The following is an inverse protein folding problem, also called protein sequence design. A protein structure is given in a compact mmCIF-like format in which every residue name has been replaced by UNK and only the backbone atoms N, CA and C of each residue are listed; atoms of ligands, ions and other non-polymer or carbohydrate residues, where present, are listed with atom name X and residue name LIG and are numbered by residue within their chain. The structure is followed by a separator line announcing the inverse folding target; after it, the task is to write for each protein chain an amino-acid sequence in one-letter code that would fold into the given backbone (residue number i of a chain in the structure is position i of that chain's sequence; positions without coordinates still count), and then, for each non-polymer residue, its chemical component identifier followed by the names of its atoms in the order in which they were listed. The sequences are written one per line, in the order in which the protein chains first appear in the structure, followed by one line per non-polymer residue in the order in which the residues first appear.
data_IF_191555187216
#
_entry.id   IF_191555187216
#
_cell.length_a   1.000
_cell.length_b   1.000
_cell.length_c   1.000
_cell.angle_alpha   90.00
_cell.angle_beta   90.00
_cell.angle_gamma   90.00
#
_symmetry.space_group_name_H-M   'P 1'
#
loop_
_entity.id
_entity.type
_entity.pdbx_description
1 polymer ?
#
# COMPACT_ATOMS: atom_id res chain seq x y z
N UNK A 1 0.64 45.13 56.04
CA UNK A 1 -0.03 43.54 55.87
C UNK A 1 0.17 42.86 55.01
N UNK A 2 1.32 42.02 55.07
CA UNK A 2 2.99 42.04 55.99
C UNK A 2 3.10 40.63 55.80
N UNK A 3 4.33 40.57 55.21
CA UNK A 3 5.61 39.28 55.31
C UNK A 3 5.62 39.11 56.42
N UNK A 4 5.72 37.85 56.98
CA UNK A 4 7.64 38.28 57.19
C UNK A 4 7.75 36.30 56.40
N UNK A 5 9.56 36.32 55.68
CA UNK A 5 10.04 34.97 55.57
C UNK A 5 10.58 34.27 57.03
N UNK A 6 11.55 33.53 56.23
CA UNK A 6 12.02 32.62 57.18
C UNK A 6 11.64 31.03 57.60
N UNK A 7 11.95 30.07 57.52
CA UNK A 7 14.12 29.52 58.00
C UNK A 7 14.30 28.93 56.76
N UNK A 8 15.78 28.95 57.14
CA UNK A 8 16.56 28.06 56.50
C UNK A 8 16.84 26.81 56.95
N UNK A 9 17.14 25.48 56.64
CA UNK A 9 17.66 24.72 57.44
C UNK A 9 19.17 23.50 56.27
N UNK A 10 20.05 23.81 56.29
CA UNK A 10 21.51 23.40 55.85
C UNK A 10 21.52 21.70 56.48
N UNK A 11 21.92 21.13 56.05
CA UNK A 11 22.29 19.87 56.95
C UNK A 11 23.51 19.23 55.93
N UNK A 12 24.66 19.34 56.03
CA UNK A 12 26.05 19.08 55.08
C UNK A 12 26.44 17.82 56.25
N UNK A 13 26.94 16.80 55.94
CA UNK A 13 27.93 16.35 56.33
C UNK A 13 28.64 15.29 54.95
N UNK A 14 30.11 15.77 55.26
CA UNK A 14 31.22 15.02 54.59
C UNK A 14 32.31 14.47 55.41
N UNK A 15 32.81 13.42 54.39
CA UNK A 15 34.26 13.35 54.52
C UNK A 15 34.97 12.43 53.47
N UNK A 16 35.85 13.05 52.67
CA UNK A 16 37.21 12.40 52.52
C UNK A 16 37.47 11.17 52.14
N UNK A 17 37.46 10.90 51.08
CA UNK A 17 38.35 11.09 50.24
C UNK A 17 39.46 10.02 49.91
N UNK A 18 39.75 9.56 48.63
CA UNK A 18 41.41 8.85 48.40
C UNK A 18 41.43 8.69 47.15
N UNK A 19 42.45 9.64 45.87
CA UNK A 19 42.75 9.27 45.00
C UNK A 19 43.46 8.47 44.53
N UNK A 20 43.35 7.68 43.81
CA UNK A 20 44.80 7.86 42.82
C UNK A 20 45.05 6.43 41.00
N UNK A 21 45.62 7.59 40.03
CA UNK A 21 45.54 6.84 38.82
C UNK A 21 47.08 6.03 39.13
N UNK A 22 47.38 5.09 38.49
CA UNK A 22 48.93 5.61 37.39
C UNK A 22 48.63 4.54 36.32
N UNK A 23 49.77 5.24 35.44
CA UNK A 23 49.51 5.27 33.56
C UNK A 23 51.03 3.94 33.91
N UNK A 24 51.61 4.04 32.14
CA UNK A 24 51.39 2.88 31.55
C UNK A 24 52.91 2.36 31.07
N UNK A 25 53.03 1.25 30.50
CA UNK A 25 54.17 1.12 29.53
C UNK A 25 54.13 0.12 28.18
N UNK A 26 54.96 0.71 27.06
CA UNK A 26 55.99 0.63 25.75
C UNK A 26 55.27 -0.45 25.12
N UNK A 27 54.80 0.56 24.21
CA UNK A 27 55.79 0.38 22.72
C UNK A 27 55.95 -1.16 22.09
N UNK A 28 55.69 -1.72 20.65
CA UNK A 28 56.79 -2.10 19.56
C UNK A 28 55.31 -1.74 18.27
N UNK A 29 55.48 -0.75 17.64
CA UNK A 29 56.10 -1.18 15.98
C UNK A 29 55.12 -2.40 15.51
N UNK A 30 54.98 -2.42 14.49
CA UNK A 30 55.07 -1.56 13.09
C UNK A 30 53.74 -2.11 12.28
N UNK A 31 53.05 -1.63 11.03
CA UNK A 31 54.12 -0.64 10.12
C UNK A 31 52.91 0.26 9.49
N UNK A 32 53.28 0.59 8.78
CA UNK A 32 52.61 1.47 7.27
C UNK A 32 51.34 0.60 6.34
N UNK A 33 50.53 1.73 6.17
CA UNK A 33 49.10 1.63 5.19
C UNK A 33 48.58 2.71 4.75
N UNK A 34 49.37 3.47 4.40
CA UNK A 34 48.88 5.21 3.79
C UNK A 34 48.24 4.99 2.34
N UNK A 35 46.72 5.04 2.04
CA UNK A 35 46.35 5.45 0.47
C UNK A 35 45.17 6.61 1.13
N UNK A 36 45.25 7.90 0.07
CA UNK A 36 44.84 8.93 0.22
C UNK A 36 44.63 9.56 -1.03
N UNK A 37 42.71 9.26 -1.58
CA UNK A 37 43.07 10.41 -2.88
C UNK A 37 41.18 10.67 -2.39
N UNK A 38 41.26 12.00 -1.95
CA UNK A 38 41.19 13.12 -2.88
C UNK A 38 39.68 12.91 -3.63
N UNK A 39 38.57 13.70 -2.83
CA UNK A 39 38.00 14.48 -4.05
C UNK A 39 38.20 15.11 -4.49
N UNK A 40 37.65 14.79 -6.35
CA UNK A 40 37.79 15.69 -7.35
C UNK A 40 36.58 16.33 -7.96
N UNK A 41 36.60 17.87 -8.09
CA UNK A 41 34.66 18.47 -7.96
C UNK A 41 34.94 18.99 -9.89
N UNK A 42 34.44 18.60 -10.44
CA UNK A 42 34.75 19.39 -11.70
C UNK A 42 33.21 19.30 -12.44
N UNK A 43 32.27 20.25 -12.74
CA UNK A 43 31.78 20.68 -13.22
C UNK A 43 32.09 20.85 -14.50
N UNK A 44 30.95 19.73 -15.40
CA UNK A 44 31.23 19.96 -16.98
C UNK A 44 30.34 19.82 -17.90
N UNK A 45 29.45 20.56 -18.44
CA UNK A 45 28.44 20.72 -19.43
C UNK A 45 28.76 20.05 -20.35
N UNK A 46 27.55 19.00 -20.83
CA UNK A 46 27.27 18.55 -21.88
C UNK A 46 25.90 18.39 -21.96
N UNK A 47 25.61 18.88 -23.41
CA UNK A 47 24.32 18.85 -24.74
C UNK A 47 24.29 17.78 -25.13
N UNK A 48 23.64 16.37 -25.24
CA UNK A 48 23.38 15.87 -25.91
C UNK A 48 22.58 14.67 -25.65
N UNK A 49 21.00 14.34 -26.50
CA UNK A 49 20.18 13.19 -26.03
C UNK A 49 20.30 12.14 -26.10
N UNK A 50 20.46 11.28 -25.43
CA UNK A 50 20.67 9.53 -25.67
C UNK A 50 19.45 8.91 -26.65
N UNK A 51 19.69 8.29 -27.52
CA UNK A 51 19.07 7.96 -28.80
C UNK A 51 18.31 6.97 -28.17
N UNK A 52 17.23 7.05 -28.51
CA UNK A 52 15.54 5.99 -28.51
C UNK A 52 16.01 4.44 -29.33
N UNK A 53 15.81 3.33 -28.06
CA UNK A 53 16.05 2.20 -28.38
C UNK A 53 14.95 1.57 -29.57
N UNK A 54 15.04 1.02 -30.76
CA UNK A 54 13.41 0.90 -31.25
C UNK A 54 13.18 -0.47 -30.71
N UNK A 55 11.87 -0.78 -30.65
CA UNK A 55 10.99 -2.19 -30.10
C UNK A 55 10.78 -3.01 -31.64
N UNK A 56 11.96 -3.54 -31.64
CA UNK A 56 11.73 -4.86 -33.10
C UNK A 56 10.74 -5.53 -32.70
N UNK A 57 10.39 -5.50 -33.19
CA UNK A 57 8.88 -6.65 -33.42
C UNK A 57 9.55 -8.44 -34.22
N UNK A 58 9.34 -8.97 -33.34
CA UNK A 58 10.12 -10.64 -33.95
C UNK A 58 9.18 -10.45 -35.56
N UNK A 59 9.92 -10.98 -36.27
CA UNK A 59 9.51 -11.51 -37.73
C UNK A 59 9.13 -13.17 -37.42
N UNK A 60 8.19 -13.77 -38.16
CA UNK A 60 7.81 -15.57 -37.79
C UNK A 60 8.81 -15.64 -39.14
N UNK A 61 10.19 -16.22 -38.89
CA UNK A 61 10.50 -17.31 -39.42
C UNK A 61 10.16 -17.72 -39.86
N UNK A 62 9.12 -18.49 -40.94
CA UNK A 62 8.52 -19.83 -40.96
C UNK A 62 9.81 -21.14 -41.80
N UNK A 63 9.73 -21.23 -41.37
CA UNK A 63 10.74 -23.04 -41.55
C UNK A 63 9.69 -23.95 -41.43
N UNK A 64 9.94 -24.79 -43.15
CA UNK A 64 9.10 -25.63 -43.53
C UNK A 64 9.50 -26.89 -42.53
N UNK A 65 8.83 -27.81 -41.92
CA UNK A 65 9.29 -29.68 -41.48
C UNK A 65 7.92 -30.19 -42.15
N UNK A 66 8.53 -30.90 -42.93
CA UNK A 66 7.92 -32.39 -43.38
C UNK A 66 7.04 -33.06 -42.85
N UNK A 67 5.63 -33.48 -43.47
CA UNK A 67 5.05 -34.44 -43.05
C UNK A 67 5.65 -35.73 -42.69
N UNK A 68 6.05 -36.51 -41.78
CA UNK A 68 5.75 -38.27 -41.34
C UNK A 68 4.66 -38.15 -40.41
N UNK A 69 3.82 -39.16 -41.27
CA UNK A 69 3.08 -39.78 -40.51
C UNK A 69 3.46 -40.86 -39.55
N UNK A 70 3.20 -41.17 -38.21
CA UNK A 70 3.16 -42.01 -37.13
C UNK A 70 2.47 -41.89 -36.31
N UNK A 71 1.97 -42.49 -35.48
CA UNK A 71 0.53 -42.42 -34.96
C UNK A 71 1.18 -42.45 -33.37
N UNK A 72 0.75 -41.39 -32.22
CA UNK A 72 1.30 -41.73 -30.71
C UNK A 72 0.14 -41.34 -30.09
N UNK A 73 -0.03 -41.47 -28.70
CA UNK A 73 -1.40 -40.82 -28.57
C UNK A 73 -1.20 -39.61 -28.20
N UNK A 74 -2.36 -38.91 -27.82
CA UNK A 74 -2.22 -37.53 -27.10
C UNK A 74 -2.48 -37.73 -25.72
N UNK A 75 -1.33 -36.70 -24.66
CA UNK A 75 -1.00 -36.56 -23.90
C UNK A 75 -1.70 -35.63 -23.27
N UNK A 76 -2.88 -35.85 -22.57
CA UNK A 76 -3.79 -34.78 -21.73
C UNK A 76 -2.78 -33.90 -20.67
N UNK A 77 -1.72 -33.04 -21.18
CA UNK A 77 -1.18 -32.24 -20.27
C UNK A 77 -1.90 -31.31 -18.91
N UNK A 78 -1.10 -32.24 -18.12
CA UNK A 78 -1.95 -31.63 -16.34
C UNK A 78 -1.52 -30.16 -15.95
N UNK A 79 -2.12 -29.09 -16.26
CA UNK A 79 -1.28 -27.74 -15.62
C UNK A 79 -1.60 -27.74 -13.99
N UNK A 80 -0.54 -27.68 -13.63
CA UNK A 80 -0.06 -27.30 -12.20
C UNK A 80 -0.45 -25.79 -11.84
N UNK A 81 -1.02 -25.56 -11.07
CA UNK A 81 -0.56 -23.91 -9.91
C UNK A 81 -0.68 -24.15 -8.64
N UNK A 82 1.20 -23.83 -7.92
CA UNK A 82 1.19 -23.87 -6.83
C UNK A 82 0.76 -25.48 -6.24
N UNK A 83 1.17 -26.02 -6.89
CA UNK A 83 0.91 -27.66 -7.01
C UNK A 83 -0.33 -28.13 -6.86
N UNK A 84 -1.10 -27.49 -7.51
CA UNK A 84 -2.57 -27.99 -7.31
C UNK A 84 -2.48 -28.64 -8.80
N UNK A 85 -3.42 -29.59 -8.98
CA UNK A 85 -3.36 -30.21 -10.28
C UNK A 85 -5.12 -29.91 -10.95
N UNK A 86 -4.73 -29.11 -12.31
CA UNK A 86 -6.29 -28.95 -13.12
C UNK A 86 -6.35 -29.79 -13.90
N UNK A 87 -7.80 -29.96 -14.32
CA UNK A 87 -8.10 -30.81 -15.83
C UNK A 87 -8.78 -29.72 -16.35
N UNK A 88 -8.08 -29.81 -17.93
CA UNK A 88 -9.16 -28.78 -18.97
C UNK A 88 -10.72 -29.32 -19.52
N UNK A 89 -11.40 -29.23 -18.87
CA UNK A 89 -12.75 -30.10 -19.27
C UNK A 89 -13.19 -29.43 -20.77
N UNK A 90 -12.75 -29.38 -21.46
CA UNK A 90 -13.47 -29.40 -23.17
C UNK A 90 -14.49 -30.53 -23.23
N UNK A 91 -15.86 -30.16 -22.77
CA UNK A 91 -16.77 -31.08 -23.36
C UNK A 91 -17.14 -30.84 -24.77
N UNK A 92 -17.13 -31.74 -25.87
CA UNK A 92 -16.95 -31.64 -26.74
C UNK A 92 -17.93 -33.07 -27.16
N UNK A 93 -19.22 -32.71 -27.36
CA UNK A 93 -20.39 -33.71 -27.67
C UNK A 93 -20.02 -34.67 -28.81
N UNK A 94 -19.40 -35.72 -29.02
CA UNK A 94 -19.51 -36.39 -30.62
C UNK A 94 -20.03 -37.72 -29.73
N UNK A 95 -21.04 -38.59 -30.63
CA UNK A 95 -21.39 -40.36 -30.22
C UNK A 95 -20.61 -41.07 -30.61
N UNK A 96 -20.04 -42.06 -29.99
CA UNK A 96 -20.58 -43.37 -30.01
C UNK A 96 -20.89 -44.11 -29.36
N UNK A 97 -22.11 -44.99 -29.35
CA UNK A 97 -22.43 -46.27 -29.16
C UNK A 97 -21.70 -47.15 -27.50
N UNK A 98 -23.13 -47.56 -26.78
CA UNK A 98 -23.37 -48.63 -26.95
C UNK A 98 -24.80 -49.20 -25.91
N UNK A 99 -25.56 -49.49 -26.78
CA UNK A 99 -26.64 -50.82 -26.69
C UNK A 99 -27.64 -50.40 -25.09
N UNK A 100 -28.90 -50.23 -25.71
CA UNK A 100 -30.29 -51.36 -25.07
C UNK A 100 -31.11 -51.03 -25.81
N UNK A 101 -32.04 -52.43 -25.98
CA UNK A 101 -33.19 -52.55 -26.99
C UNK A 101 -34.46 -52.24 -26.19
N UNK A 102 -35.54 -51.50 -26.36
CA UNK A 102 -36.44 -51.67 -26.98
C UNK A 102 -37.56 -51.60 -27.92
N UNK A 103 -38.92 -51.87 -27.91
CA UNK A 103 -39.39 -52.11 -29.34
C UNK A 103 -40.25 -51.11 -29.37
N UNK A 104 -40.52 -51.28 -30.90
CA UNK A 104 -41.61 -50.23 -31.83
C UNK A 104 -43.24 -50.04 -31.36
N UNK A 105 -43.63 -48.77 -31.22
CA UNK A 105 -44.99 -48.33 -31.55
C UNK A 105 -45.02 -46.97 -31.20
N UNK A 106 -46.32 -46.37 -32.27
CA UNK A 106 -46.82 -45.40 -31.89
C UNK A 106 -45.79 -44.02 -32.42
N UNK A 107 -46.45 -43.70 -33.38
CA UNK A 107 -46.13 -41.71 -34.10
C UNK A 107 -46.86 -40.96 -32.84
N UNK A 108 -46.11 -40.61 -32.44
CA UNK A 108 -46.90 -38.64 -31.77
C UNK A 108 -45.96 -37.68 -32.03
N UNK A 109 -46.20 -36.71 -33.05
CA UNK A 109 -45.24 -36.07 -33.60
C UNK A 109 -45.31 -35.14 -32.20
N UNK A 110 -44.52 -34.87 -31.55
CA UNK A 110 -44.27 -33.75 -30.92
C UNK A 110 -43.80 -32.47 -31.38
N UNK A 111 -44.50 -31.39 -31.72
CA UNK A 111 -43.78 -30.75 -32.30
C UNK A 111 -42.36 -29.67 -32.22
N UNK A 112 -41.39 -29.71 -32.40
CA UNK A 112 -40.32 -29.17 -32.20
C UNK A 112 -40.52 -27.51 -32.17
N UNK A 113 -40.81 -27.04 -30.86
CA UNK A 113 -41.19 -25.83 -30.79
C UNK A 113 -39.79 -24.67 -31.06
N UNK A 114 -39.89 -24.20 -31.83
CA UNK A 114 -38.73 -23.00 -32.86
C UNK A 114 -38.37 -22.75 -32.17
N UNK A 115 -37.22 -23.16 -31.94
CA UNK A 115 -35.84 -22.32 -31.24
C UNK A 115 -35.91 -21.03 -31.35
N UNK A 116 -36.48 -20.36 -31.39
CA UNK A 116 -36.42 -18.58 -31.82
C UNK A 116 -35.41 -18.27 -31.69
N UNK A 117 -34.35 -17.98 -32.91
CA UNK A 117 -33.40 -16.93 -33.11
C UNK A 117 -33.82 -15.62 -32.63
N UNK A 118 -33.69 -15.67 -31.58
CA UNK A 118 -33.95 -13.65 -30.61
C UNK A 118 -33.20 -13.12 -31.54
N UNK A 119 -33.58 -12.00 -32.10
CA UNK A 119 -33.21 -11.30 -33.06
C UNK A 119 -32.14 -10.45 -31.97
N UNK A 120 -31.09 -9.95 -32.71
CA UNK A 120 -30.00 -9.62 -32.48
C UNK A 120 -30.21 -8.32 -31.64
N UNK A 121 -31.41 -7.05 -31.98
CA UNK A 121 -32.44 -6.16 -31.26
C UNK A 121 -32.92 -6.85 -30.18
N UNK A 122 -33.95 -7.71 -29.77
CA UNK A 122 -34.37 -8.41 -28.71
C UNK A 122 -33.00 -8.32 -27.71
N UNK A 123 -32.01 -9.31 -28.04
CA UNK A 123 -30.69 -9.32 -27.58
C UNK A 123 -30.27 -8.27 -26.87
N UNK A 124 -30.01 -6.95 -27.51
CA UNK A 124 -29.10 -5.62 -27.66
C UNK A 124 -30.41 -5.13 -26.40
N UNK A 125 -31.81 -5.47 -26.72
CA UNK A 125 -33.01 -4.68 -25.54
C UNK A 125 -32.93 -4.98 -24.21
N UNK A 126 -32.77 -6.61 -24.19
CA UNK A 126 -32.56 -7.03 -23.07
C UNK A 126 -30.89 -6.74 -22.36
N UNK A 127 -29.99 -6.20 -23.04
CA UNK A 127 -28.63 -6.36 -22.43
C UNK A 127 -28.84 -4.71 -21.71
N UNK A 128 -29.46 -3.39 -22.30
CA UNK A 128 -29.58 -2.40 -22.55
C UNK A 128 -30.63 -2.10 -20.76
N UNK A 129 -32.10 -2.97 -21.04
CA UNK A 129 -32.75 -3.20 -20.01
C UNK A 129 -32.26 -3.77 -18.99
N UNK A 130 -31.21 -4.65 -18.55
CA UNK A 130 -30.59 -5.19 -17.42
C UNK A 130 -29.38 -3.71 -16.87
N UNK A 131 -28.76 -3.37 -17.70
CA UNK A 131 -27.85 -2.54 -17.54
C UNK A 131 -27.89 -0.87 -16.77
N UNK A 132 -29.24 -0.72 -17.36
CA UNK A 132 -30.18 0.36 -16.44
C UNK A 132 -31.10 0.35 -15.51
N UNK A 133 -30.88 -0.95 -14.70
CA UNK A 133 -32.13 -0.91 -13.77
C UNK A 133 -31.69 0.03 -12.17
N UNK A 134 -32.77 0.10 -11.67
CA UNK A 134 -31.78 0.87 -10.31
C UNK A 134 -31.71 -0.45 -9.23
N UNK A 135 -31.23 -0.44 -8.79
CA UNK A 135 -30.54 -0.95 -7.32
C UNK A 135 -31.73 -1.87 -6.78
N UNK A 136 -32.66 -0.90 -6.39
CA UNK A 136 -33.81 -1.84 -5.86
C UNK A 136 -34.75 -2.74 -7.07
N UNK A 137 -34.33 -2.67 -8.26
CA UNK A 137 -35.37 -3.43 -9.21
C UNK A 137 -34.24 -4.54 -9.50
N UNK A 138 -32.87 -4.61 -9.24
CA UNK A 138 -32.10 -5.36 -9.97
C UNK A 138 -31.55 -6.12 -8.68
N UNK A 139 -31.57 -5.71 -7.08
CA UNK A 139 -31.20 -6.28 -6.20
C UNK A 139 -32.23 -5.95 -4.80
N UNK A 140 -32.82 -6.40 -5.01
CA UNK A 140 -33.91 -5.80 -4.01
C UNK A 140 -33.64 -5.86 -2.07
N UNK A 141 -32.48 -7.38 -1.83
CA UNK A 141 -32.07 -7.29 -0.66
C UNK A 141 -31.10 -7.16 -0.44
N UNK A 142 -29.83 -6.72 -1.42
CA UNK A 142 -29.11 -6.03 -1.40
C UNK A 142 -29.40 -4.47 -1.15
N UNK A 143 -30.18 -3.28 -1.90
CA UNK A 143 -30.78 -2.59 -1.60
C UNK A 143 -31.56 -2.25 -0.03
N UNK A 144 -32.01 -3.26 0.39
CA UNK A 144 -33.03 -3.48 1.72
C UNK A 144 -31.92 -3.35 3.07
N UNK A 145 -30.67 -4.23 2.79
CA UNK A 145 -29.49 -4.12 3.20
C UNK A 145 -28.97 -2.92 3.32
N UNK A 146 -28.82 -2.14 2.77
CA UNK A 146 -28.02 -0.72 2.31
C UNK A 146 -29.00 0.27 3.05
N UNK A 147 -30.64 0.11 2.99
CA UNK A 147 -31.02 1.11 3.89
C UNK A 147 -31.16 0.62 5.44
N UNK A 148 -30.95 -0.43 5.55
CA UNK A 148 -30.94 -0.75 7.55
C UNK A 148 -29.37 -0.21 7.32
N UNK A 149 -28.47 -0.32 6.77
CA UNK A 149 -27.27 0.42 7.27
C UNK A 149 -27.27 1.90 7.30
N UNK A 150 -27.86 2.43 6.20
CA UNK A 150 -28.20 4.08 6.60
C UNK A 150 -29.12 4.36 7.83
N UNK A 151 -30.04 3.43 7.97
CA UNK A 151 -30.61 3.30 9.44
C UNK A 151 -29.99 3.82 10.81
N UNK A 152 -29.22 2.63 10.41
CA UNK A 152 -28.02 2.68 11.33
C UNK A 152 -27.46 3.35 11.69
N UNK A 153 -26.69 4.49 10.67
CA UNK A 153 -25.61 5.34 11.00
C UNK A 153 -26.41 6.50 11.12
N UNK A 154 -27.72 6.91 10.76
CA UNK A 154 -28.67 8.23 11.14
C UNK A 154 -29.45 7.74 12.72
N UNK A 155 -29.14 6.75 13.53
CA UNK A 155 -29.79 6.36 14.28
C UNK A 155 -28.84 6.50 15.28
N UNK A 156 -27.21 5.81 14.87
CA UNK A 156 -26.49 5.30 15.81
C UNK A 156 -25.75 6.79 16.98
N UNK A 157 -24.77 6.59 17.33
CA UNK A 157 -23.89 7.39 17.83
C UNK A 157 -22.29 6.98 17.74
N UNK A 158 -21.90 7.33 16.51
CA UNK A 158 -20.76 6.77 16.01
C UNK A 158 -19.66 7.55 16.35
N UNK A 159 -18.65 6.78 17.46
CA UNK A 159 -17.45 7.30 17.89
C UNK A 159 -15.99 6.17 17.67
N UNK A 160 -16.33 5.64 16.15
CA UNK A 160 -14.98 4.86 15.75
C UNK A 160 -14.39 6.25 15.30
N UNK A 161 -13.15 6.11 15.91
CA UNK A 161 -11.88 7.63 15.45
C UNK A 161 -11.82 7.75 14.12
N UNK A 162 -11.70 6.41 13.25
CA UNK A 162 -11.55 6.34 12.10
C UNK A 162 -12.48 6.16 11.26
N UNK A 163 -14.10 7.02 11.54
CA UNK A 163 -15.10 6.75 10.48
C UNK A 163 -15.31 7.94 10.12
N UNK A 164 -16.32 8.29 9.39
CA UNK A 164 -16.69 9.68 9.33
C UNK A 164 -18.04 9.67 7.97
N UNK A 165 -18.91 10.62 7.62
CA UNK A 165 -19.89 10.78 6.88
C UNK A 165 -19.78 11.69 5.93
N UNK A 166 -18.76 10.85 4.70
CA UNK A 166 -18.55 11.53 3.02
C UNK A 166 -19.82 12.44 2.65
N UNK A 167 -18.99 13.44 2.20
CA UNK A 167 -20.44 14.77 1.79
C UNK A 167 -21.24 13.90 -0.20
N UNK A 168 -22.44 14.61 0.10
CA UNK A 168 -22.50 13.75 -1.16
C UNK A 168 -22.36 13.75 -2.40
N UNK A 169 -21.63 14.94 -3.00
CA UNK A 169 -20.71 15.03 -3.56
C UNK A 169 -19.72 14.18 -4.47
N UNK A 170 -19.04 13.44 -3.45
CA UNK A 170 -18.24 12.25 -2.91
C UNK A 170 -18.57 10.94 -3.73
N UNK A 171 -19.81 11.33 -3.09
CA UNK A 171 -20.69 9.82 -3.33
C UNK A 171 -21.33 9.58 -4.65
N UNK A 172 -21.32 10.65 -5.26
CA UNK A 172 -22.17 11.16 -6.44
C UNK A 172 -21.06 10.65 -7.72
N UNK A 173 -19.69 11.38 -7.32
CA UNK A 173 -18.44 10.98 -7.80
C UNK A 173 -17.52 9.36 -8.09
N UNK A 174 -18.18 8.82 -6.69
CA UNK A 174 -17.34 7.12 -6.70
C UNK A 174 -18.21 6.58 -7.32
N UNK A 175 -19.73 6.36 -7.15
CA UNK A 175 -21.04 5.60 -8.38
C UNK A 175 -20.97 6.21 -9.77
N UNK A 176 -20.08 6.73 -10.12
CA UNK A 176 -20.06 7.24 -11.31
C UNK A 176 -19.50 6.33 -12.80
N UNK A 177 -19.84 7.01 -14.07
CA UNK A 177 -19.27 6.36 -15.17
C UNK A 177 -17.74 6.20 -15.36
N UNK A 178 -16.94 7.08 -14.61
CA UNK A 178 -15.52 7.33 -14.47
C UNK A 178 -15.02 5.64 -14.01
N UNK A 179 -15.67 4.88 -13.22
CA UNK A 179 -15.16 3.31 -12.84
C UNK A 179 -15.10 2.73 -14.01
N UNK A 180 -15.47 2.99 -15.50
CA UNK A 180 -15.00 2.10 -16.54
C UNK A 180 -13.87 2.27 -17.39
N UNK A 181 -13.32 3.24 -16.69
CA UNK A 181 -12.37 3.66 -18.09
C UNK A 181 -10.62 2.99 -16.90
N UNK A 182 -10.00 1.90 -17.46
CA UNK A 182 -8.10 1.56 -17.45
C UNK A 182 -7.44 2.85 -17.84
N UNK A 183 -6.83 3.36 -17.06
CA UNK A 183 -5.74 4.56 -17.00
C UNK A 183 -5.00 4.21 -16.86
N UNK A 184 -4.21 2.73 -16.74
CA UNK A 184 -2.70 2.70 -16.28
C UNK A 184 -1.53 3.44 -16.85
N UNK A 185 -0.53 3.65 -15.91
CA UNK A 185 0.49 4.61 -16.12
C UNK A 185 -0.23 6.48 -15.27
N UNK A 186 0.79 7.34 -15.54
CA UNK A 186 0.04 8.54 -15.53
C UNK A 186 -0.26 9.73 -16.19
N UNK A 187 -0.91 11.26 -16.04
CA UNK A 187 -1.43 11.88 -16.76
C UNK A 187 -0.16 12.24 -17.85
N UNK A 188 -0.81 12.32 -19.16
CA UNK A 188 0.45 12.50 -20.11
C UNK A 188 1.00 10.95 -20.57
N UNK A 189 1.16 9.99 -19.85
CA UNK A 189 2.07 9.08 -19.99
C UNK A 189 1.26 8.02 -19.21
N UNK A 190 0.05 7.65 -20.16
CA UNK A 190 -0.66 6.50 -20.29
C UNK A 190 -0.48 5.12 -21.38
N UNK A 191 -0.63 4.11 -21.03
CA UNK A 191 -0.50 2.48 -21.40
C UNK A 191 -1.81 2.35 -22.39
N UNK A 192 -2.91 3.30 -22.46
CA UNK A 192 -3.95 3.11 -23.17
C UNK A 192 -4.65 4.50 -23.47
N UNK A 193 -5.53 4.52 -24.77
CA UNK A 193 -6.24 5.79 -25.26
C UNK A 193 -7.15 6.18 -24.25
N UNK A 194 -7.73 7.40 -24.96
CA UNK A 194 -9.20 7.92 -24.91
C UNK A 194 -9.26 8.19 -22.88
N UNK A 195 -8.10 8.56 -22.33
CA UNK A 195 -7.41 9.29 -21.14
C UNK A 195 -7.71 10.52 -21.33
N UNK A 196 -8.05 11.77 -21.88
CA UNK A 196 -8.09 12.68 -22.27
C UNK A 196 -8.32 13.65 -20.56
N UNK A 197 -9.83 12.87 -20.29
CA UNK A 197 -10.50 13.87 -19.47
C UNK A 197 -10.49 12.87 -17.98
N UNK A 198 -9.65 11.63 -17.71
CA UNK A 198 -9.16 11.48 -16.39
C UNK A 198 -7.81 11.47 -16.59
N UNK A 199 -6.75 12.20 -17.05
CA UNK A 199 -5.16 13.01 -17.17
C UNK A 199 -5.88 14.08 -16.30
N UNK A 200 -7.26 15.10 -17.01
CA UNK A 200 -7.68 16.03 -16.36
C UNK A 200 -7.83 15.98 -15.04
N UNK A 201 -8.78 14.92 -14.17
CA UNK A 201 -9.19 14.55 -13.27
C UNK A 201 -8.10 14.14 -12.19
N UNK A 202 -7.12 13.64 -12.68
CA UNK A 202 -6.18 13.30 -11.78
C UNK A 202 -5.21 14.25 -11.69
N UNK A 203 -5.29 15.07 -12.98
CA UNK A 203 -4.15 16.37 -12.41
C UNK A 203 -4.51 17.36 -11.45
N UNK A 204 -6.38 17.79 -11.70
CA UNK A 204 -6.84 18.18 -10.73
C UNK A 204 -7.04 17.84 -9.59
N UNK A 205 -7.12 16.44 -9.21
CA UNK A 205 -7.02 16.07 -7.80
C UNK A 205 -5.33 15.75 -7.18
N UNK A 206 -4.25 15.75 -7.70
CA UNK A 206 -2.87 16.62 -7.45
C UNK A 206 -2.59 17.37 -7.23
N UNK A 207 -3.18 18.57 -7.79
CA UNK A 207 -3.31 20.27 -7.47
C UNK A 207 -3.98 20.26 -6.38
N UNK A 208 -5.24 20.17 -6.32
CA UNK A 208 -5.97 20.30 -4.93
C UNK A 208 -5.21 19.66 -3.90
N UNK A 209 -4.53 18.41 -3.62
CA UNK A 209 -4.17 17.81 -2.47
C UNK A 209 -2.67 18.87 -2.02
N UNK A 210 -1.96 19.08 -3.27
CA UNK A 210 -0.99 19.78 -2.59
C UNK A 210 -1.61 21.62 -1.99
N UNK A 211 -2.77 21.77 -2.60
CA UNK A 211 -3.25 23.15 -2.19
C UNK A 211 -3.77 22.81 -0.49
N UNK A 212 -4.72 21.73 -0.31
CA UNK A 212 -5.09 21.49 0.57
C UNK A 212 -3.95 21.13 1.92
N UNK A 213 -2.81 20.78 1.81
CA UNK A 213 -1.56 20.82 2.79
C UNK A 213 -1.07 21.87 2.63
N UNK A 214 -0.62 23.05 1.82
CA UNK A 214 -0.31 24.38 1.42
C UNK A 214 0.74 23.93 1.03
N UNK A 215 1.37 23.30 0.24
CA UNK A 215 2.44 22.60 -0.50
C UNK A 215 3.39 23.03 -1.55
N UNK A 216 4.85 23.77 -1.66
CA UNK A 216 4.74 24.12 -3.17
C UNK A 216 5.21 23.43 -4.16
N UNK A 217 4.63 22.92 -5.39
CA UNK A 217 4.84 22.19 -6.17
C UNK A 217 6.56 21.51 -7.04
N UNK A 218 6.69 22.48 -6.60
CA UNK A 218 8.75 22.53 -6.82
C UNK A 218 9.30 21.41 -5.77
N UNK A 219 8.36 21.14 -4.86
CA UNK A 219 9.28 20.90 -3.43
C UNK A 219 8.47 19.24 -3.50
N UNK A 220 7.45 19.45 -3.67
CA UNK A 220 6.39 18.38 -3.30
C UNK A 220 5.70 17.97 -4.06
N UNK A 221 5.94 16.82 -4.62
CA UNK A 221 4.89 15.79 -5.29
C UNK A 221 3.67 15.24 -4.82
N UNK A 222 3.30 14.64 -5.20
CA UNK A 222 1.81 13.45 -4.91
C UNK A 222 1.49 12.84 -5.89
N UNK A 223 1.10 11.50 -5.47
CA UNK A 223 0.77 10.33 -6.15
C UNK A 223 -0.92 9.87 -5.25
N UNK A 224 -1.99 10.21 -6.24
CA UNK A 224 -3.35 10.01 -5.86
C UNK A 224 -3.67 8.58 -5.85
N UNK A 225 -3.38 7.51 -6.80
CA UNK A 225 -3.08 6.55 -7.14
C UNK A 225 -3.86 5.42 -6.05
N UNK A 226 -3.30 5.54 -4.80
CA UNK A 226 -2.70 4.33 -3.76
C UNK A 226 -4.52 4.01 -3.47
N UNK A 227 -5.08 2.97 -3.58
CA UNK A 227 -6.13 2.47 -3.04
C UNK A 227 -6.84 2.91 -1.93
N UNK A 228 -5.95 2.13 -1.16
CA UNK A 228 -5.90 2.69 0.82
C UNK A 228 -4.35 2.92 1.23
N UNK A 229 -4.34 3.56 3.04
CA UNK A 229 -3.10 3.53 3.78
C UNK A 229 -2.75 2.47 3.44
N UNK A 230 -3.06 1.11 3.64
CA UNK A 230 -1.90 -0.23 3.91
C UNK A 230 -1.62 0.25 2.55
N UNK A 231 -1.82 0.24 1.07
CA UNK A 231 -1.52 0.17 0.42
C UNK A 231 -0.56 1.02 -0.31
N UNK A 232 -0.48 2.19 0.24
CA UNK A 232 0.24 3.78 -0.04
C UNK A 232 1.39 3.08 0.89
N UNK A 233 1.19 3.14 2.25
CA UNK A 233 2.73 2.45 3.07
C UNK A 233 3.40 1.30 2.60
N UNK A 234 2.82 0.65 1.84
CA UNK A 234 3.47 -0.54 1.53
C UNK A 234 4.24 -0.14 0.36
N UNK A 235 3.62 0.59 -0.55
CA UNK A 235 4.09 1.47 -2.01
C UNK A 235 5.39 2.04 -1.48
N UNK A 236 5.30 2.48 -0.60
CA UNK A 236 6.51 3.45 -0.37
C UNK A 236 7.60 2.90 0.29
N UNK A 237 7.22 1.86 0.99
CA UNK A 237 8.37 0.54 1.25
C UNK A 237 8.75 0.13 0.12
N UNK A 238 7.89 -0.75 -0.66
CA UNK A 238 8.54 -1.37 -2.32
C UNK A 238 9.20 -0.05 -3.18
N UNK A 239 9.05 1.01 -3.08
CA UNK A 239 9.55 2.17 -4.14
C UNK A 239 10.49 2.46 -3.16
N UNK A 240 11.41 2.50 -1.76
CA UNK A 240 12.27 2.99 -1.23
C UNK A 240 13.37 1.91 -0.56
N UNK A 241 12.77 0.31 -1.15
CA UNK A 241 13.60 -0.45 0.13
C UNK A 241 13.60 -2.24 -1.17
N UNK A 242 14.76 -2.44 -0.72
CA UNK A 242 14.84 -3.74 -0.67
C UNK A 242 14.18 -4.79 0.37
N UNK A 243 13.45 -6.06 -0.53
CA UNK A 243 13.36 -7.08 0.29
C UNK A 243 14.26 -7.65 1.70
N UNK A 244 13.51 -7.77 3.12
CA UNK A 244 14.84 -7.66 4.31
C UNK A 244 15.58 -6.64 4.66
N UNK A 245 14.99 -5.22 3.98
CA UNK A 245 15.63 -4.10 4.57
C UNK A 245 14.65 -3.76 5.99
N UNK A 246 15.15 -2.57 6.72
CA UNK A 246 14.77 -2.75 8.12
C UNK A 246 14.10 -1.08 8.47
N UNK A 247 12.41 -1.42 8.83
CA UNK A 247 11.70 -0.45 9.43
C UNK A 247 11.29 -0.37 10.64
N UNK A 248 11.75 0.88 11.34
CA UNK A 248 11.16 1.16 12.35
C UNK A 248 9.40 1.75 12.74
N UNK A 249 8.78 1.61 12.97
CA UNK A 249 7.20 2.50 13.69
C UNK A 249 6.97 2.15 14.67
N UNK A 250 5.60 2.62 15.40
CA UNK A 250 4.86 2.90 17.30
C UNK A 250 4.81 1.11 16.86
N UNK A 251 4.77 0.35 18.14
CA UNK A 251 4.17 -0.93 18.48
C UNK A 251 2.53 -0.82 18.48
N UNK A 252 2.10 -1.59 17.80
CA UNK A 252 0.23 -1.55 17.56
C UNK A 252 -0.25 -1.55 18.98
N UNK A 253 -0.20 -1.95 20.22
CA UNK A 253 -0.81 -1.75 21.60
C UNK A 253 -0.02 -0.82 22.00
N UNK A 254 0.93 0.27 21.61
CA UNK A 254 1.11 1.40 22.08
C UNK A 254 0.64 2.80 21.23
N UNK A 255 -0.07 2.11 19.72
CA UNK A 255 -1.50 2.90 18.94
C UNK A 255 -0.51 3.25 17.87
N UNK A 256 0.47 2.09 16.97
CA UNK A 256 1.03 2.22 15.78
C UNK A 256 -0.42 1.59 14.87
N UNK A 257 0.26 1.62 13.38
CA UNK A 257 -1.03 1.42 12.80
C UNK A 257 -0.35 -0.59 12.01
N UNK A 258 -1.25 -1.44 11.76
CA UNK A 258 -0.52 -2.35 11.46
C UNK A 258 0.27 -2.73 10.26
N UNK A 259 -0.09 -1.63 9.74
CA UNK A 259 0.72 -1.69 8.11
C UNK A 259 2.32 -1.24 8.24
N UNK A 260 2.54 -0.30 9.77
CA UNK A 260 3.82 0.01 10.22
C UNK A 260 5.30 -1.28 10.81
N UNK A 261 4.71 -2.28 10.24
CA UNK A 261 5.80 -3.58 10.01
C UNK A 261 5.12 -4.70 11.80
N UNK A 262 3.74 -4.62 12.16
CA UNK A 262 3.63 -5.27 13.13
C UNK A 262 3.48 -6.89 12.91
N UNK A 263 4.07 -7.47 14.12
CA UNK A 263 4.41 -9.08 14.65
C UNK A 263 3.81 -9.09 15.80
N UNK A 264 3.94 -10.46 16.07
CA UNK A 264 2.95 -10.58 17.60
C UNK A 264 4.33 -11.15 18.69
N UNK A 265 4.12 -11.15 19.65
CA UNK A 265 5.17 -11.25 20.61
C UNK A 265 6.05 -12.61 20.46
N UNK A 266 5.32 -13.57 19.74
CA UNK A 266 6.07 -15.15 19.82
C UNK A 266 6.86 -15.08 18.33
N UNK A 267 7.19 -13.81 17.58
CA UNK A 267 7.82 -13.43 16.22
C UNK A 267 6.90 -13.80 15.21
N UNK A 268 5.29 -14.54 15.39
CA UNK A 268 4.79 -14.30 14.14
C UNK A 268 4.47 -13.24 13.45
N UNK A 269 4.63 -12.50 12.45
CA UNK A 269 4.83 -11.94 11.51
C UNK A 269 3.27 -11.67 10.97
N UNK A 270 2.33 -10.57 10.91
CA UNK A 270 1.14 -10.76 10.58
C UNK A 270 0.73 -9.63 9.10
N UNK A 271 1.64 -8.47 9.61
CA UNK A 271 1.22 -7.36 8.62
C UNK A 271 2.32 -7.51 6.93
N UNK A 272 1.40 -7.81 6.00
CA UNK A 272 2.58 -7.76 5.04
C UNK A 272 3.65 -6.88 5.03
N UNK A 273 3.79 -6.00 5.46
CA UNK A 273 5.12 -5.19 5.49
C UNK A 273 6.14 -6.29 6.71
N UNK A 274 5.73 -6.57 7.64
CA UNK A 274 6.61 -7.34 8.27
C UNK A 274 7.39 -9.01 7.42
N UNK A 275 6.78 -9.28 6.96
CA UNK A 275 6.76 -10.08 5.86
C UNK A 275 8.07 -9.85 4.83
N UNK A 276 7.97 -8.81 4.29
CA UNK A 276 8.96 -8.51 3.34
C UNK A 276 9.81 -7.50 3.86
N UNK A 277 9.97 -6.99 5.32
CA UNK A 277 10.81 -6.37 5.64
C UNK A 277 11.01 -6.46 7.23
N UNK A 278 12.18 -5.92 7.59
CA UNK A 278 12.85 -6.63 9.21
C UNK A 278 11.81 -5.20 9.91
N UNK A 279 11.40 -5.42 10.59
CA UNK A 279 10.37 -4.45 11.89
C UNK A 279 11.10 -4.29 13.08
N UNK A 280 11.24 -3.52 13.54
CA UNK A 280 11.75 -3.46 14.78
C UNK A 280 11.07 -2.34 15.52
N UNK A 281 9.86 -2.46 16.77
CA UNK A 281 8.81 -1.08 16.97
C UNK A 281 9.75 -0.66 18.31
N UNK A 282 9.48 0.87 18.00
CA UNK A 282 9.64 1.64 19.57
C UNK A 282 7.90 1.37 19.99
N UNK A 283 7.95 2.35 21.52
CA UNK A 283 6.78 1.82 21.91
C UNK A 283 6.83 3.40 23.17
N UNK A 284 5.69 3.44 23.18
CA UNK A 284 5.05 4.33 24.70
C UNK A 284 6.18 4.03 25.44
N UNK A 285 5.96 5.07 26.54
CA UNK A 285 6.38 4.96 28.06
C UNK A 285 5.17 4.40 28.71
N UNK A 286 5.05 3.23 29.25
CA UNK A 286 3.98 2.71 29.85
C UNK A 286 3.41 3.41 31.45
N UNK A 287 4.25 4.31 31.98
CA UNK A 287 3.79 5.24 33.07
C UNK A 287 3.13 6.19 32.57
N UNK A 288 3.55 7.16 31.45
CA UNK A 288 3.13 8.56 31.02
C UNK A 288 2.21 8.29 29.42
N UNK A 289 2.45 7.31 28.99
CA UNK A 289 1.53 7.28 27.41
C UNK A 289 2.49 7.83 26.51
N UNK A 290 3.34 8.76 26.81
CA UNK A 290 3.83 9.41 25.34
C UNK A 290 4.81 8.76 24.80
N UNK A 291 5.27 8.52 23.63
CA UNK A 291 6.53 8.14 22.62
C UNK A 291 7.38 8.16 23.77
N UNK A 292 8.71 7.19 24.33
CA UNK A 292 10.18 7.03 24.48
C UNK A 292 10.66 7.27 23.24
N UNK A 293 10.99 8.73 23.45
CA UNK A 293 12.22 9.48 22.38
C UNK A 293 12.90 8.88 22.41
N UNK A 294 13.82 8.58 23.73
CA UNK A 294 15.40 8.57 24.04
C UNK A 294 15.68 6.72 23.71
N UNK A 295 14.56 5.73 24.01
CA UNK A 295 14.12 4.92 23.62
C UNK A 295 14.55 4.28 22.00
N UNK A 296 13.62 5.18 21.50
CA UNK A 296 13.53 5.29 20.09
C UNK A 296 14.93 5.68 19.15
N UNK A 297 15.37 6.64 19.71
CA UNK A 297 16.58 7.21 19.30
C UNK A 297 17.87 6.09 19.66
N UNK A 298 18.41 5.34 20.93
CA UNK A 298 18.81 3.98 21.10
C UNK A 298 18.57 2.77 19.85
N UNK A 299 17.15 2.55 20.02
CA UNK A 299 16.77 1.45 18.50
C UNK A 299 17.11 1.94 17.80
N UNK A 300 16.80 3.32 17.48
CA UNK A 300 17.13 3.46 15.57
C UNK A 300 18.82 3.69 15.30
N UNK A 301 19.58 4.10 16.41
CA UNK A 301 21.32 3.63 16.20
C UNK A 301 21.29 2.32 16.67
N UNK A 302 20.86 1.12 16.77
CA UNK A 302 21.21 0.18 17.13
C UNK A 302 20.91 -0.59 16.04
N UNK A 303 19.54 -0.42 15.57
CA UNK A 303 19.01 -1.54 14.40
C UNK A 303 18.91 -1.27 13.23
N UNK A 304 19.51 0.48 13.11
CA UNK A 304 20.02 1.34 11.89
C UNK A 304 18.90 0.97 10.61
N UNK A 305 17.41 1.32 10.75
CA UNK A 305 16.77 1.74 9.71
C UNK A 305 17.01 2.47 8.49
N UNK A 306 16.52 1.99 7.55
CA UNK A 306 15.99 2.75 6.24
C UNK A 306 14.69 3.54 6.16
N UNK A 307 14.12 3.39 6.73
CA UNK A 307 12.47 3.78 7.29
C UNK A 307 12.36 4.09 9.00
N UNK A 308 12.47 5.21 9.28
CA UNK A 308 11.80 5.73 10.51
C UNK A 308 10.75 6.04 10.60
N UNK A 309 9.04 5.74 10.86
CA UNK A 309 8.25 6.01 10.49
C UNK A 309 7.58 6.32 11.74
N UNK A 310 6.80 7.91 12.03
CA UNK A 310 5.99 8.69 12.63
C UNK A 310 4.60 8.74 12.35
N UNK A 311 3.88 8.26 13.19
CA UNK A 311 2.51 8.15 13.06
C UNK A 311 1.63 7.10 13.96
N UNK A 312 0.38 7.14 13.72
CA UNK A 312 -0.36 5.78 14.68
C UNK A 312 -2.14 6.04 14.44
N UNK A 313 -2.68 4.86 14.74
CA UNK A 313 -3.93 4.64 14.83
C UNK A 313 -5.07 5.29 15.88
N UNK A 314 -4.21 5.42 16.88
CA UNK A 314 -4.99 5.24 18.54
C UNK A 314 -3.84 5.77 19.85
N UNK A 315 -3.13 6.57 19.49
CA UNK A 315 -2.00 7.98 19.37
C UNK A 315 -2.37 9.22 20.11
N UNK A 316 -2.98 9.25 21.40
CA UNK A 316 -4.26 10.46 21.83
C UNK A 316 -3.11 11.72 21.96
N UNK A 317 -1.83 11.71 21.26
CA UNK A 317 -0.95 12.97 21.29
C UNK A 317 -0.78 13.03 20.16
N UNK A 318 0.02 14.87 20.25
CA UNK A 318 0.88 15.09 19.36
C UNK A 318 2.45 14.44 19.35
N UNK A 319 3.05 14.63 17.63
CA UNK A 319 4.06 14.14 17.34
C UNK A 319 5.31 15.18 17.83
N UNK A 320 6.26 14.40 18.07
CA UNK A 320 7.69 15.89 18.53
C UNK A 320 8.33 15.20 16.98
N UNK A 321 8.18 16.12 15.77
CA UNK A 321 8.49 16.01 14.68
C UNK A 321 9.75 16.13 14.40
N UNK A 322 10.31 17.21 15.05
CA UNK A 322 11.37 17.58 15.04
C UNK A 322 12.72 16.57 15.60
N UNK A 323 12.28 15.63 17.14
CA UNK A 323 12.51 14.63 17.28
C UNK A 323 12.88 13.51 16.37
N UNK A 324 11.96 12.98 15.81
CA UNK A 324 11.69 11.93 14.62
C UNK A 324 13.01 12.52 13.57
N UNK A 325 12.96 13.69 12.99
CA UNK A 325 13.75 14.13 12.09
C UNK A 325 15.21 14.11 12.38
N UNK A 326 15.51 14.83 14.10
CA UNK A 326 16.83 14.61 13.84
C UNK A 326 17.42 13.11 14.18
N UNK A 327 16.46 12.12 14.81
CA UNK A 327 16.79 10.76 15.06
C UNK A 327 17.03 10.23 13.76
N UNK A 328 15.90 10.41 12.82
CA UNK A 328 16.63 9.86 10.96
C UNK A 328 17.69 10.44 10.31
N UNK A 329 17.89 11.59 10.70
CA UNK A 329 19.32 12.07 10.40
C UNK A 329 20.42 11.12 10.79
N UNK A 330 20.54 11.27 12.22
CA UNK A 330 21.47 10.87 12.87
C UNK A 330 21.56 9.00 12.64
N UNK A 331 21.05 8.43 12.03
CA UNK A 331 20.67 6.68 11.71
C UNK A 331 20.83 7.24 10.00
N UNK A 332 20.89 7.62 9.15
CA UNK A 332 20.71 7.96 7.61
C UNK A 332 19.40 7.08 7.10
N UNK A 333 18.09 7.19 7.98
CA UNK A 333 16.74 7.11 7.83
C UNK A 333 15.65 8.37 6.94
N UNK A 334 15.34 7.65 5.89
CA UNK A 334 14.11 8.64 5.47
C UNK A 334 12.67 8.03 6.85
N UNK A 335 12.36 9.69 6.80
CA UNK A 335 11.10 10.02 7.61
C UNK A 335 10.10 9.67 7.24
N UNK A 336 9.09 8.77 7.31
CA UNK A 336 7.64 8.63 6.73
C UNK A 336 6.82 9.41 7.94
N UNK A 337 5.49 10.18 7.63
CA UNK A 337 4.48 10.34 8.13
C UNK A 337 3.44 10.06 7.58
N UNK A 338 2.78 8.64 8.91
CA UNK A 338 1.57 8.08 8.46
C UNK A 338 0.49 9.21 9.44
N UNK A 339 -0.20 10.36 8.16
CA UNK A 339 -1.36 10.97 9.07
C UNK A 339 -2.40 10.84 8.70
N UNK A 340 -2.30 9.69 8.61
CA UNK A 340 -4.33 9.07 7.98
C UNK A 340 -4.82 9.81 9.28
N UNK A 341 -5.10 9.21 10.45
CA UNK A 341 -6.32 9.90 11.47
C UNK A 341 -6.18 11.45 11.87
N UNK A 342 -5.13 12.11 11.43
CA UNK A 342 -5.29 13.33 11.94
C UNK A 342 -5.09 14.50 10.48
N UNK A 343 -5.06 13.76 9.23
CA UNK A 343 -4.56 14.73 8.28
C UNK A 343 -5.60 15.79 7.39
N UNK A 344 -7.18 15.26 8.12
CA UNK A 344 -7.63 16.48 7.97
C UNK A 344 -7.80 18.14 9.13
N UNK A 345 -7.21 17.42 10.25
CA UNK A 345 -6.76 18.50 10.87
C UNK A 345 -5.61 19.22 10.80
N UNK A 346 -4.30 18.29 10.32
CA UNK A 346 -3.37 19.28 9.70
C UNK A 346 -3.70 19.97 8.32
N UNK A 347 -4.52 19.12 6.88
CA UNK A 347 -4.99 20.23 6.45
C UNK A 347 -6.12 21.70 7.01
N UNK A 348 -6.96 21.50 7.90
CA UNK A 348 -7.22 22.56 8.26
C UNK A 348 -6.11 23.93 9.49
N UNK A 349 -5.06 23.34 9.07
CA UNK A 349 -3.66 23.77 10.25
C UNK A 349 -4.58 23.95 11.76
N UNK A 350 -5.26 23.39 12.30
CA UNK A 350 -5.12 22.96 13.77
C UNK A 350 -4.14 22.52 14.53
N UNK A 351 -3.66 21.42 13.32
CA UNK A 351 -2.19 20.49 14.15
C UNK A 351 -0.96 21.25 13.36
N UNK A 352 0.36 21.08 14.37
CA UNK A 352 1.44 21.38 13.37
C UNK A 352 1.41 20.67 11.96
N UNK A 353 1.83 21.42 10.90
CA UNK A 353 2.25 20.84 9.94
C UNK A 353 4.19 20.89 9.65
N UNK A 354 4.42 20.11 9.16
CA UNK A 354 5.89 19.42 8.80
C UNK A 354 6.59 21.00 8.37
#
# INVERSE_FOLDING_TARGET
MDLPQSQSSKLSLGFSSHSSTPAPPNRSQSADGSISFQIDSSFGDHSNPLPSVPLQLMEQQTKEVKENDAGGSMDDGEIRILGHSMSLKRKRDTDSTSSNSFSSRGGLTVPISSKQQQSHETRRNSVIAWGNQSLQSADPDLFQIMENEKERQYKGIELIASENFVCKAVMEALGSHLTNKYSEGMPGARYYGGNQFIDEIETLCCERALVAFGLNSEIWGVNVQPYSCTSANFAVYTGLLLPGDRIIGLDTPSGGNTSHGYYLPNGRKVSGASIFFESFPYKVNPQTGYVDYNKLEERALDFRPKILICGGSSYPREWDYARFRQVADKCGAVLLCDMAQISGLVAAKFFQSY
#
